data_IF_781379709967
#
_entry.id   IF_781379709967
#
_cell.length_a   1.000
_cell.length_b   1.000
_cell.length_c   1.000
_cell.angle_alpha   90.00
_cell.angle_beta   90.00
_cell.angle_gamma   90.00
#
_symmetry.space_group_name_H-M   'P 1'
#
loop_
_entity.id
_entity.type
_entity.pdbx_description
1 polymer ?
#
# COMPACT_ATOMS: atom_id res chain seq x y z
N UNK A 1 -3.41 -1.36 12.27
CA UNK A 1 -3.43 -2.42 11.06
C UNK A 1 -2.31 -2.84 10.51
N UNK A 2 -1.57 -4.24 10.47
CA UNK A 2 -0.49 -3.70 9.76
C UNK A 2 -0.16 -4.80 8.32
N UNK A 3 -0.01 -4.18 7.76
CA UNK A 3 0.13 -4.72 6.19
C UNK A 3 0.94 -5.67 5.70
N UNK A 4 1.31 -6.79 5.66
CA UNK A 4 2.25 -7.65 5.18
C UNK A 4 2.27 -8.00 3.83
N UNK A 5 3.12 -7.80 3.08
CA UNK A 5 3.21 -7.87 1.57
C UNK A 5 4.34 -8.84 1.12
N UNK A 6 3.83 -9.77 0.00
CA UNK A 6 5.19 -10.41 -0.08
C UNK A 6 5.07 -10.42 -2.29
N UNK A 7 5.85 -11.25 -2.75
CA UNK A 7 5.81 -11.32 -4.26
C UNK A 7 6.33 -12.62 -4.19
N UNK A 8 5.41 -13.71 -4.40
CA UNK A 8 5.65 -15.22 -5.54
C UNK A 8 4.53 -15.54 -6.35
N UNK A 9 5.54 -15.76 -7.71
CA UNK A 9 4.36 -15.85 -8.75
C UNK A 9 3.78 -17.56 -8.53
N UNK A 10 4.65 -18.06 -7.99
CA UNK A 10 4.32 -19.74 -7.62
C UNK A 10 2.95 -20.21 -7.31
N UNK A 11 2.06 -20.97 -7.99
CA UNK A 11 0.52 -21.74 -7.77
C UNK A 11 0.82 -22.00 -6.08
N UNK A 12 1.66 -22.80 -5.84
CA UNK A 12 2.22 -23.34 -4.86
C UNK A 12 1.87 -22.13 -3.30
N UNK A 13 2.09 -21.25 -4.46
CA UNK A 13 2.18 -19.67 -3.15
C UNK A 13 0.83 -19.22 -2.59
N UNK A 14 -0.23 -19.45 -3.06
CA UNK A 14 -1.69 -19.20 -3.16
C UNK A 14 -2.21 -19.69 -1.32
N UNK A 15 -1.59 -20.62 -0.98
CA UNK A 15 -1.55 -21.19 0.38
C UNK A 15 -1.14 -20.04 1.35
N UNK A 16 -0.03 -19.13 1.10
CA UNK A 16 0.87 -19.03 1.78
C UNK A 16 0.34 -17.55 3.04
N UNK A 17 -0.52 -16.99 1.93
CA UNK A 17 -1.11 -15.61 3.08
C UNK A 17 -2.03 -16.26 4.09
N UNK A 18 -2.98 -16.61 3.82
CA UNK A 18 -3.95 -17.81 5.18
C UNK A 18 -3.08 -18.23 6.06
N UNK A 19 -1.82 -18.79 5.62
CA UNK A 19 -0.66 -19.98 6.52
C UNK A 19 -0.25 -18.35 7.35
N UNK A 20 0.60 -17.17 6.67
CA UNK A 20 0.94 -16.66 7.50
C UNK A 20 0.02 -15.88 8.58
N UNK A 21 -1.28 -15.05 7.88
CA UNK A 21 -2.35 -14.59 8.44
C UNK A 21 -2.46 -15.19 9.71
N UNK A 22 -2.56 -16.92 9.48
CA UNK A 22 -3.18 -17.50 10.95
C UNK A 22 -1.92 -17.89 11.82
N UNK A 23 -0.76 -17.69 11.35
CA UNK A 23 0.62 -17.55 12.36
C UNK A 23 0.99 -16.30 13.29
N UNK A 24 0.56 -15.41 12.40
CA UNK A 24 0.77 -14.30 12.89
C UNK A 24 -0.38 -13.55 14.14
N UNK A 25 -1.63 -14.01 13.76
CA UNK A 25 -2.75 -13.75 14.28
C UNK A 25 -2.27 -14.75 15.69
N UNK A 26 -1.85 -16.22 15.87
CA UNK A 26 -1.58 -16.88 17.08
C UNK A 26 -0.30 -16.04 17.65
N UNK A 27 0.51 -15.77 17.23
CA UNK A 27 2.01 -15.00 17.94
C UNK A 27 1.29 -13.72 18.10
N UNK A 28 0.07 -12.78 17.19
CA UNK A 28 0.33 -11.39 17.87
C UNK A 28 -1.40 -11.25 17.71
N UNK A 29 -2.10 -11.62 18.52
CA UNK A 29 -3.33 -11.86 18.81
C UNK A 29 -4.05 -10.07 18.50
N UNK A 30 -3.10 -9.19 19.14
CA UNK A 30 -4.10 -8.27 19.14
C UNK A 30 -3.71 -7.31 17.73
N UNK A 31 -3.04 -7.23 17.35
CA UNK A 31 -2.83 -6.88 16.20
C UNK A 31 -3.67 -7.32 14.56
N UNK A 32 -4.18 -6.56 14.08
CA UNK A 32 -4.59 -6.91 13.24
C UNK A 32 -4.08 -6.43 12.08
N UNK A 33 -4.04 -8.26 11.11
CA UNK A 33 -3.04 -8.23 9.99
C UNK A 33 -3.69 -8.39 8.88
N UNK A 34 -3.11 -7.93 7.45
CA UNK A 34 -3.67 -7.97 6.50
C UNK A 34 -2.07 -8.45 5.51
N UNK A 35 -2.59 -9.67 5.08
CA UNK A 35 -1.38 -10.49 4.18
C UNK A 35 -1.60 -10.27 3.09
N UNK A 36 -0.94 -10.16 1.89
CA UNK A 36 -1.52 -9.93 0.61
C UNK A 36 -0.23 -10.34 0.05
N UNK A 37 -0.19 -11.65 -1.19
CA UNK A 37 0.70 -11.70 -2.44
C UNK A 37 0.64 -11.18 -3.18
N UNK A 38 1.36 -10.07 -3.88
CA UNK A 38 0.84 -9.00 -4.87
C UNK A 38 1.07 -9.41 -6.43
N UNK A 39 1.78 -11.28 -6.42
CA UNK A 39 1.74 -11.27 -7.77
C UNK A 39 0.11 -12.01 -8.08
N UNK A 40 -0.48 -12.20 -7.36
CA UNK A 40 -2.44 -12.37 -7.82
C UNK A 40 -2.98 -11.06 -7.81
N UNK A 41 -2.69 -10.08 -6.87
CA UNK A 41 -3.50 -8.83 -7.07
C UNK A 41 -4.90 -8.69 -8.10
N UNK A 42 -3.87 -8.55 -9.63
CA UNK A 42 -4.98 -8.52 -10.35
C UNK A 42 -5.77 -8.85 -10.74
N UNK A 43 -6.15 -10.58 -10.83
CA UNK A 43 -6.99 -11.52 -10.42
C UNK A 43 -8.22 -11.04 -10.05
N UNK A 44 -7.90 -10.22 -8.84
CA UNK A 44 -9.25 -9.57 -8.00
C UNK A 44 -9.51 -8.11 -8.07
N UNK A 45 -8.41 -7.33 -7.57
CA UNK A 45 -8.47 -5.89 -7.74
C UNK A 45 -9.28 -5.19 -9.17
N UNK A 46 -10.20 -4.52 -8.91
CA UNK A 46 -10.81 -3.62 -9.97
C UNK A 46 -10.62 -1.86 -9.59
N UNK A 47 -10.34 -1.44 -10.78
CA UNK A 47 -10.35 0.53 -10.41
C UNK A 47 -11.62 0.77 -9.98
N UNK A 48 -11.82 1.79 -9.50
CA UNK A 48 -12.98 2.33 -9.58
C UNK A 48 -14.02 2.62 -10.54
N UNK A 49 -13.28 2.14 -11.89
CA UNK A 49 -14.00 2.13 -13.04
C UNK A 49 -14.50 1.39 -13.23
N UNK A 50 -14.32 0.01 -12.71
CA UNK A 50 -14.32 -1.30 -12.69
C UNK A 50 -13.68 -1.89 -13.51
N UNK A 51 -12.22 -1.49 -13.79
CA UNK A 51 -11.52 -2.42 -14.76
C UNK A 51 -9.96 -3.01 -14.44
N UNK A 52 -10.10 -4.23 -14.94
CA UNK A 52 -8.68 -4.60 -14.40
C UNK A 52 -7.38 -3.96 -14.46
N UNK A 53 -6.73 -4.58 -13.40
CA UNK A 53 -5.38 -3.97 -13.87
C UNK A 53 -4.43 -5.22 -14.18
N UNK A 54 -3.26 -4.86 -14.73
CA UNK A 54 -1.87 -5.36 -15.34
C UNK A 54 -1.33 -6.11 -14.34
N UNK A 55 -0.64 -7.49 -14.17
CA UNK A 55 -0.45 -8.39 -13.39
C UNK A 55 1.04 -7.25 -12.73
N UNK A 56 0.53 -7.27 -11.80
CA UNK A 56 1.82 -6.82 -10.76
C UNK A 56 3.16 -7.72 -11.12
N UNK A 57 4.26 -6.89 -11.28
CA UNK A 57 5.81 -7.68 -11.04
C UNK A 57 7.08 -7.74 -9.97
N UNK A 58 6.54 -6.87 -9.33
CA UNK A 58 7.77 -6.50 -8.05
C UNK A 58 6.62 -6.07 -6.72
N UNK A 59 7.25 -6.00 -5.32
CA UNK A 59 6.98 -5.61 -4.33
C UNK A 59 6.64 -3.54 -4.72
N UNK A 60 8.16 -3.39 -5.75
CA UNK A 60 8.69 -1.93 -5.66
C UNK A 60 7.39 -1.68 -7.04
N UNK A 61 6.75 -1.93 -8.08
CA UNK A 61 5.43 -2.46 -8.69
C UNK A 61 4.25 -1.57 -7.87
N UNK A 62 4.52 -2.73 -7.02
CA UNK A 62 2.94 -2.82 -6.16
C UNK A 62 2.68 -1.51 -5.78
N UNK A 63 3.60 -1.46 -4.46
CA UNK A 63 4.29 0.27 -3.57
C UNK A 63 3.55 1.54 -4.93
N UNK A 64 4.20 1.77 -5.78
CA UNK A 64 4.35 2.30 -6.74
C UNK A 64 2.88 2.88 -6.72
N UNK A 65 2.09 1.94 -7.20
CA UNK A 65 0.47 1.64 -7.54
C UNK A 65 -0.37 2.11 -6.01
N UNK A 66 0.17 2.18 -4.73
CA UNK A 66 -0.68 2.59 -3.87
C UNK A 66 -1.08 4.30 -3.58
N UNK A 67 -2.61 4.30 -3.14
CA UNK A 67 -2.82 5.56 -3.30
C UNK A 67 -1.98 6.69 -2.98
N UNK A 68 -1.66 7.24 -1.61
CA UNK A 68 -0.55 8.07 -1.14
C UNK A 68 0.73 7.98 -1.19
N UNK A 69 1.62 8.73 -1.71
CA UNK A 69 3.34 8.57 -1.66
C UNK A 69 3.90 8.53 -0.28
N UNK A 70 2.95 8.69 0.95
CA UNK A 70 3.40 8.37 2.29
C UNK A 70 3.20 7.07 2.63
N UNK A 71 2.28 6.56 2.20
CA UNK A 71 2.00 5.53 2.39
C UNK A 71 2.89 4.20 1.76
N UNK A 72 3.14 4.40 0.67
CA UNK A 72 3.83 3.85 -0.44
C UNK A 72 5.38 3.33 0.02
N UNK A 73 5.68 2.54 1.02
CA UNK A 73 6.44 2.40 1.57
C UNK A 73 6.79 0.84 2.03
N UNK A 74 7.83 0.53 2.39
CA UNK A 74 7.75 -1.13 3.28
C UNK A 74 9.10 -1.18 3.47
N UNK A 75 9.12 -1.83 4.63
CA UNK A 75 9.89 -2.40 5.79
C UNK A 75 10.55 -3.95 5.20
N UNK A 76 11.93 -4.65 5.15
CA UNK A 76 11.58 -5.83 5.60
C UNK A 76 13.13 -6.23 6.35
N UNK A 77 13.24 -7.12 6.94
CA UNK A 77 14.86 -7.54 7.47
C UNK A 77 15.20 -8.83 6.61
N UNK A 78 16.24 -8.60 6.42
CA UNK A 78 17.42 -9.40 5.12
C UNK A 78 18.50 -9.58 5.83
N UNK A 79 19.23 -10.81 5.85
CA UNK A 79 20.56 -10.76 6.17
C UNK A 79 20.87 -10.21 7.83
N UNK A 80 19.89 -10.33 8.41
CA UNK A 80 19.93 -9.11 9.82
C UNK A 80 19.83 -7.40 9.35
N UNK A 81 19.78 -7.41 8.17
CA UNK A 81 20.28 -5.48 7.67
C UNK A 81 18.20 -5.55 7.59
N UNK A 82 18.05 -4.15 7.96
CA UNK A 82 16.82 -3.48 7.51
C UNK A 82 16.96 -2.88 6.15
N UNK A 83 15.74 -3.50 5.02
CA UNK A 83 16.15 -2.97 3.56
C UNK A 83 14.53 -2.09 3.89
N UNK A 84 15.00 -0.85 3.49
CA UNK A 84 13.77 0.23 2.85
C UNK A 84 13.15 -0.42 1.04
N UNK A 85 11.79 -0.15 1.42
CA UNK A 85 11.45 -0.12 0.16
C UNK A 85 10.54 0.91 -0.35
N UNK A 86 10.91 2.50 -0.96
CA UNK A 86 10.34 3.53 -1.49
C UNK A 86 10.67 3.90 -2.51
N UNK A 87 9.42 3.67 -3.62
CA UNK A 87 9.37 4.04 -5.22
C UNK A 87 9.30 5.75 -5.25
N UNK A 88 9.00 6.28 -4.00
CA UNK A 88 8.61 7.81 -4.05
C UNK A 88 9.54 8.54 -2.66
N UNK A 89 10.32 7.82 -2.51
CA UNK A 89 11.45 8.32 -1.41
C UNK A 89 10.50 8.46 -0.16
N UNK A 90 11.43 9.01 1.05
CA UNK A 90 10.85 9.28 2.31
C UNK A 90 10.82 10.91 2.79
N UNK A 91 10.84 11.74 1.61
CA UNK A 91 10.38 13.16 1.94
C UNK A 91 9.40 13.18 2.21
N UNK A 92 8.44 12.36 2.09
CA UNK A 92 6.23 13.08 2.11
C UNK A 92 6.63 12.51 3.43
N UNK A 93 6.91 10.90 4.16
CA UNK A 93 6.88 10.94 5.11
C UNK A 93 7.40 12.01 6.26
N UNK A 94 8.50 11.99 6.42
CA UNK A 94 9.43 12.85 6.91
C UNK A 94 8.97 14.68 6.69
N UNK A 95 8.63 15.05 6.23
CA UNK A 95 8.00 16.11 6.12
C UNK A 95 6.27 15.86 6.38
N UNK A 96 5.72 14.92 6.41
CA UNK A 96 4.03 14.74 6.72
C UNK A 96 3.29 15.15 5.53
N UNK A 97 3.75 15.13 4.27
CA UNK A 97 3.02 15.36 3.31
C UNK A 97 2.19 14.47 3.08
N UNK A 98 0.97 14.35 3.04
CA UNK A 98 -0.75 14.06 2.21
C UNK A 98 -0.89 14.04 0.65
N UNK A 99 -0.09 13.33 0.24
CA UNK A 99 -0.10 13.67 -1.48
C UNK A 99 -0.88 12.30 -2.22
N UNK A 100 -1.59 12.78 -2.65
CA UNK A 100 -2.34 11.50 -4.19
C UNK A 100 -0.78 11.22 -4.99
N UNK A 101 -1.61 9.68 -5.22
CA UNK A 101 -0.60 9.21 -5.99
C UNK A 101 -1.68 8.82 -7.27
N UNK A 102 -1.22 9.67 -8.31
CA UNK A 102 -1.90 9.03 -9.81
C UNK A 102 -1.79 8.29 -10.74
N UNK A 103 -1.03 7.11 -10.35
CA UNK A 103 -0.17 5.86 -10.80
C UNK A 103 -1.87 5.02 -11.25
N UNK A 104 -2.54 5.02 -10.38
CA UNK A 104 -3.27 3.97 -10.34
C UNK A 104 -4.84 4.29 -9.88
N UNK A 105 -4.99 4.95 -8.76
CA UNK A 105 -6.44 5.70 -8.10
C UNK A 105 -7.00 6.85 -8.97
N UNK A 106 -8.08 7.50 -8.81
CA UNK A 106 -8.33 8.22 -8.59
C UNK A 106 -8.27 9.29 -7.47
N UNK A 107 -8.49 10.89 -7.83
CA UNK A 107 -8.19 11.12 -7.07
C UNK A 107 -9.46 11.36 -5.90
N UNK A 108 -10.46 11.14 -6.78
CA UNK A 108 -11.86 10.98 -5.53
C UNK A 108 -11.85 9.58 -4.61
N UNK A 109 -11.08 8.37 -5.24
CA UNK A 109 -10.42 7.07 -4.58
C UNK A 109 -9.64 7.35 -3.54
N UNK A 110 -8.48 8.83 -3.25
CA UNK A 110 -7.83 8.88 -2.20
C UNK A 110 -8.21 9.72 -1.55
N UNK A 111 -9.21 10.69 -1.92
CA UNK A 111 -10.41 11.92 -1.09
C UNK A 111 -11.23 10.46 -0.23
N UNK A 112 -11.72 10.13 -0.68
CA UNK A 112 -12.59 8.85 -0.07
C UNK A 112 -11.68 8.15 0.90
N UNK A 113 -10.34 7.67 0.74
CA UNK A 113 -9.67 6.83 1.54
C UNK A 113 -8.84 7.93 2.61
N UNK A 114 -8.82 9.16 2.48
CA UNK A 114 -8.47 10.43 3.83
C UNK A 114 -9.85 10.28 4.60
N UNK A 115 -10.75 10.35 4.01
CA UNK A 115 -12.22 11.03 5.17
C UNK A 115 -12.26 9.25 5.78
N UNK A 116 -12.42 8.76 5.12
CA UNK A 116 -12.68 7.18 5.69
C UNK A 116 -11.46 6.50 6.57
N UNK A 117 -10.44 6.56 6.36
CA UNK A 117 -9.53 6.20 7.10
C UNK A 117 -8.95 7.49 8.01
N UNK A 118 -9.45 8.78 8.27
CA UNK A 118 -9.07 10.05 8.99
C UNK A 118 -7.85 10.24 9.12
N UNK A 119 -7.34 10.89 8.51
CA UNK A 119 -5.58 10.29 7.95
C UNK A 119 -5.19 11.62 9.03
N UNK A 120 -6.04 12.76 8.56
CA UNK A 120 -5.52 14.27 9.32
C UNK A 120 -6.09 14.57 10.68
N UNK A 121 -7.60 13.41 10.56
CA UNK A 121 -7.73 13.08 12.25
C UNK A 121 -6.81 12.96 13.05
N UNK A 122 -5.95 11.35 12.49
CA UNK A 122 -5.18 10.77 13.61
C UNK A 122 -4.03 11.02 13.34
N UNK A 123 -3.76 11.84 12.28
CA UNK A 123 -2.07 12.56 12.42
C UNK A 123 -2.38 14.13 12.37
N UNK A 124 -2.92 14.82 13.10
CA UNK A 124 -3.10 16.35 12.91
C UNK A 124 -1.75 17.36 12.23
N UNK A 125 -0.37 16.80 12.34
CA UNK A 125 0.38 17.60 11.33
C UNK A 125 0.57 17.25 9.83
N UNK A 126 -0.10 16.75 9.86
CA UNK A 126 0.02 16.02 7.91
C UNK A 126 -0.87 17.48 7.23
N UNK A 127 -0.03 17.77 6.48
CA UNK A 127 -0.39 18.52 5.45
C UNK A 127 -1.10 18.05 3.86
N UNK A 128 -2.42 18.30 3.99
CA UNK A 128 -2.56 17.87 2.42
C UNK A 128 -2.29 18.62 1.60
N UNK A 129 -1.47 17.49 0.52
CA UNK A 129 -0.96 18.73 -0.88
C UNK A 129 -1.74 18.79 -1.51
N UNK A 130 -2.38 19.90 -2.08
CA UNK A 130 -3.70 20.50 -3.05
C UNK A 130 -3.32 19.99 -4.29
N UNK A 131 -4.31 19.22 -5.41
CA UNK A 131 -4.13 19.13 -6.19
C UNK A 131 -4.02 19.91 -7.43
N UNK A 132 -3.14 20.07 -8.23
CA UNK A 132 -2.66 21.10 -8.75
C UNK A 132 -4.14 20.41 -10.37
N UNK A 133 -4.81 21.63 -10.16
CA UNK A 133 -5.18 21.76 -11.49
C UNK A 133 -4.48 22.19 -12.50
N UNK A 134 -4.47 21.24 -13.64
CA UNK A 134 -3.71 22.10 -14.87
C UNK A 134 -4.72 23.04 -15.09
N UNK A 135 -4.26 24.69 -14.99
CA UNK A 135 -5.01 25.34 -15.89
C UNK A 135 -4.98 24.36 -16.99
N UNK A 136 -6.62 24.94 -17.72
CA UNK A 136 -6.83 24.34 -19.18
C UNK A 136 -6.08 25.47 -19.75
#
# INVERSE_FOLDING_TARGET
EVDVIFYDENEQARVIEQQLADRLKEYFPDIRWDVTNQAFVHEWYRTDQNENIEPLTSIDHALSLWPETVTALALRLKDDELELIAPFGLADLFELKLRWNPNLVSYAVFEQRMLSKQFLQKWPKLSLIAQYKKAC
#
